data_IF_843862680187
#
_entry.id   IF_843862680187
#
_cell.length_a   1.000
_cell.length_b   1.000
_cell.length_c   1.000
_cell.angle_alpha   90.00
_cell.angle_beta   90.00
_cell.angle_gamma   90.00
#
_symmetry.space_group_name_H-M   'P 1'
#
loop_
_entity.id
_entity.type
_entity.pdbx_description
1 polymer ?
#
# COMPACT_ATOMS: atom_id res chain seq x y z
N UNK A 1 -0.30 1.69 -28.59
CA UNK A 1 -0.61 2.84 -27.31
C UNK A 1 0.30 2.96 -26.83
N UNK A 2 0.41 4.11 -25.59
CA UNK A 2 1.51 5.51 -25.42
C UNK A 2 1.28 5.13 -24.38
N UNK A 3 2.39 4.87 -23.80
CA UNK A 3 3.19 4.47 -22.40
C UNK A 3 4.25 5.15 -22.15
N UNK A 4 4.16 5.45 -20.73
CA UNK A 4 5.87 6.18 -20.35
C UNK A 4 7.00 5.22 -19.63
N UNK A 5 8.14 5.50 -20.35
CA UNK A 5 9.33 4.79 -19.90
C UNK A 5 10.02 5.38 -18.66
N UNK A 6 10.15 4.99 -17.43
CA UNK A 6 10.70 5.52 -16.41
C UNK A 6 12.31 5.12 -16.57
N UNK A 7 13.12 6.08 -16.51
CA UNK A 7 14.53 5.76 -16.28
C UNK A 7 15.27 6.58 -15.37
N UNK A 8 16.55 5.86 -15.14
CA UNK A 8 16.96 6.36 -13.97
C UNK A 8 17.39 8.23 -13.64
N UNK A 9 16.73 8.37 -12.42
CA UNK A 9 16.69 9.87 -12.37
C UNK A 9 15.58 10.82 -11.82
N UNK A 10 14.42 10.76 -11.73
CA UNK A 10 13.93 9.91 -12.28
C UNK A 10 13.37 10.92 -14.29
N UNK A 11 13.16 10.46 -14.94
CA UNK A 11 13.25 10.48 -16.67
C UNK A 11 12.20 10.02 -17.22
N UNK A 12 11.51 11.01 -17.62
CA UNK A 12 10.46 9.60 -18.45
C UNK A 12 10.29 10.40 -19.80
N UNK A 13 10.36 9.58 -20.51
CA UNK A 13 9.81 9.15 -21.95
C UNK A 13 8.45 8.35 -22.02
N UNK A 14 7.73 9.54 -23.07
CA UNK A 14 6.46 8.72 -23.76
C UNK A 14 6.95 7.81 -24.75
N UNK A 15 6.85 6.87 -25.31
CA UNK A 15 7.05 6.24 -26.55
C UNK A 15 5.27 5.66 -26.50
N UNK A 16 5.14 5.21 -28.45
CA UNK A 16 4.44 4.65 -29.26
C UNK A 16 4.75 2.98 -29.06
N UNK A 17 4.18 2.44 -28.02
CA UNK A 17 4.17 0.91 -28.50
C UNK A 17 3.18 0.03 -29.08
N UNK A 18 3.60 -0.67 -29.93
CA UNK A 18 2.80 -1.32 -31.09
C UNK A 18 1.76 -2.45 -31.01
N UNK A 19 2.16 -3.26 -29.15
CA UNK A 19 1.05 -3.90 -28.77
C UNK A 19 1.59 -4.43 -26.96
N UNK A 20 0.49 -4.56 -26.65
CA UNK A 20 0.63 -4.83 -24.58
C UNK A 20 1.30 -6.01 -24.93
N UNK A 21 0.66 -6.82 -26.20
CA UNK A 21 0.41 -8.18 -26.31
C UNK A 21 1.84 -9.16 -26.38
N UNK A 22 3.08 -8.31 -26.85
CA UNK A 22 4.21 -9.07 -27.15
C UNK A 22 5.64 -8.64 -26.16
N UNK A 23 5.83 -9.76 -25.62
CA UNK A 23 6.62 -10.41 -24.71
C UNK A 23 8.18 -9.91 -25.49
N UNK A 24 8.42 -9.67 -26.52
CA UNK A 24 9.83 -9.27 -27.32
C UNK A 24 10.03 -7.89 -27.10
N UNK A 25 9.61 -7.14 -26.35
CA UNK A 25 10.03 -5.85 -26.57
C UNK A 25 10.78 -5.79 -24.67
N UNK A 26 11.00 -6.52 -24.21
CA UNK A 26 10.89 -6.70 -22.53
C UNK A 26 12.46 -6.95 -22.56
N UNK A 27 13.35 -6.40 -23.40
CA UNK A 27 14.51 -7.08 -23.62
C UNK A 27 15.72 -6.08 -22.57
N UNK A 28 15.61 -4.78 -22.32
CA UNK A 28 16.50 -3.83 -21.74
C UNK A 28 15.88 -3.67 -20.57
N UNK A 29 17.17 -3.77 -19.68
CA UNK A 29 16.78 -4.12 -17.86
C UNK A 29 17.03 -2.62 -17.38
N UNK A 30 17.27 -1.55 -18.72
CA UNK A 30 17.51 0.17 -18.11
C UNK A 30 16.47 0.88 -17.74
N UNK A 31 15.44 0.54 -18.34
CA UNK A 31 14.08 1.56 -19.11
C UNK A 31 12.49 0.74 -19.51
N UNK A 32 11.73 0.74 -17.86
CA UNK A 32 10.46 -0.09 -17.87
C UNK A 32 9.42 0.50 -17.47
N UNK A 33 8.29 0.29 -18.28
CA UNK A 33 7.22 0.94 -17.39
C UNK A 33 6.65 0.74 -15.88
N UNK A 34 7.12 1.41 -14.91
CA UNK A 34 7.32 1.46 -13.64
C UNK A 34 5.77 1.46 -12.82
N UNK A 35 4.74 1.91 -13.39
CA UNK A 35 3.48 1.73 -12.87
C UNK A 35 2.63 0.40 -12.42
N UNK A 36 2.14 0.63 -11.09
CA UNK A 36 1.97 -0.83 -10.59
C UNK A 36 0.73 -0.04 -10.34
N UNK A 37 0.03 0.48 -10.09
CA UNK A 37 -1.72 0.50 -10.00
C UNK A 37 -2.26 1.21 -11.23
N UNK A 38 -3.14 0.85 -11.34
CA UNK A 38 -4.18 1.45 -12.35
C UNK A 38 -6.01 1.33 -11.71
N UNK A 39 -6.47 2.07 -12.49
CA UNK A 39 -8.01 2.07 -12.02
C UNK A 39 -8.87 2.48 -13.31
N UNK A 40 -9.59 1.79 -14.00
CA UNK A 40 -10.36 2.02 -15.24
C UNK A 40 -11.28 1.00 -15.48
N UNK A 41 -11.52 0.64 -17.19
CA UNK A 41 -12.76 -0.19 -17.33
C UNK A 41 -12.14 -1.35 -18.22
N UNK A 42 -12.73 -2.28 -17.84
CA UNK A 42 -12.23 -3.61 -18.53
C UNK A 42 -12.33 -3.52 -19.94
N UNK A 43 -11.36 -3.84 -20.70
CA UNK A 43 -11.39 -3.41 -22.42
C UNK A 43 -11.42 -5.10 -22.58
N UNK A 44 -10.42 -5.95 -22.17
CA UNK A 44 -10.63 -7.60 -22.81
C UNK A 44 -10.52 -8.52 -21.10
N UNK A 45 -10.77 -9.39 -21.58
CA UNK A 45 -10.57 -10.83 -20.46
C UNK A 45 -9.66 -11.71 -20.91
N UNK A 46 -9.07 -12.33 -20.18
CA UNK A 46 -8.11 -13.73 -20.33
C UNK A 46 -8.46 -14.59 -20.67
N UNK A 47 -8.02 -15.32 -21.24
CA UNK A 47 -9.17 -17.21 -20.83
C UNK A 47 -8.81 -17.53 -19.62
N UNK A 48 -10.00 -18.32 -19.43
CA UNK A 48 -10.15 -18.75 -18.02
C UNK A 48 -11.03 -17.58 -16.80
N UNK A 49 -10.90 -16.33 -16.79
CA UNK A 49 -11.31 -15.52 -16.43
C UNK A 49 -13.05 -15.23 -16.13
N UNK A 50 -13.31 -15.93 -15.40
CA UNK A 50 -15.01 -15.65 -15.07
C UNK A 50 -15.52 -14.56 -14.22
N UNK A 51 -14.67 -14.15 -13.33
CA UNK A 51 -14.81 -12.69 -12.32
C UNK A 51 -15.24 -11.54 -12.75
N UNK A 52 -14.49 -11.23 -14.15
CA UNK A 52 -14.65 -10.10 -14.93
C UNK A 52 -15.33 -10.26 -16.03
N UNK A 53 -15.69 -8.88 -16.64
CA UNK A 53 -16.42 -8.74 -17.80
C UNK A 53 -15.53 -7.63 -18.41
N UNK A 54 -15.90 -7.78 -19.79
CA UNK A 54 -15.83 -6.07 -20.44
C UNK A 54 -16.99 -5.21 -20.07
N UNK A 55 -16.33 -4.01 -19.89
CA UNK A 55 -17.10 -2.98 -19.02
C UNK A 55 -16.95 -2.93 -17.31
N UNK A 56 -16.72 -3.81 -17.01
CA UNK A 56 -16.22 -3.73 -15.12
C UNK A 56 -15.54 -2.21 -14.84
N UNK A 57 -16.04 -2.14 -14.01
CA UNK A 57 -15.18 -0.73 -13.34
C UNK A 57 -14.44 -1.21 -12.25
N UNK A 58 -12.88 -0.96 -12.44
CA UNK A 58 -11.99 -1.88 -11.77
C UNK A 58 -10.69 -1.08 -11.20
N UNK A 59 -10.16 -1.52 -9.94
CA UNK A 59 -9.14 -0.99 -9.96
C UNK A 59 -8.58 -2.26 -9.94
N UNK A 60 -6.37 -2.10 -9.84
CA UNK A 60 -5.73 -3.18 -9.96
C UNK A 60 -4.32 -3.33 -9.57
N UNK A 61 -3.61 -3.87 -9.26
CA UNK A 61 -2.05 -4.35 -9.03
C UNK A 61 -1.77 -5.11 -10.28
N UNK A 62 -0.52 -4.24 -10.84
CA UNK A 62 0.48 -4.72 -12.16
C UNK A 62 1.74 -5.51 -11.45
N UNK A 63 1.67 -6.78 -12.19
CA UNK A 63 2.54 -7.61 -11.42
C UNK A 63 4.08 -6.86 -11.73
N UNK A 64 4.83 -6.54 -10.66
CA UNK A 64 5.78 -5.50 -10.56
C UNK A 64 7.33 -6.84 -11.62
N UNK A 65 8.00 -5.62 -12.80
CA UNK A 65 8.96 -5.86 -13.17
C UNK A 65 8.15 -7.20 -14.76
N UNK A 66 7.04 -7.17 -14.82
CA UNK A 66 6.60 -7.81 -15.82
C UNK A 66 6.39 -6.95 -17.31
N UNK A 67 5.30 -6.95 -18.23
CA UNK A 67 5.18 -6.63 -18.95
C UNK A 67 3.23 -5.76 -18.55
N UNK A 68 3.43 -4.58 -19.35
CA UNK A 68 1.58 -4.11 -19.17
C UNK A 68 1.50 -3.32 -17.76
N UNK A 69 2.81 -2.51 -17.15
CA UNK A 69 2.65 -1.60 -16.24
C UNK A 69 1.59 -0.64 -16.20
N UNK A 70 1.65 0.13 -15.31
CA UNK A 70 0.25 0.98 -15.19
C UNK A 70 0.05 2.25 -16.19
N UNK A 71 1.32 3.25 -16.11
CA UNK A 71 1.77 4.07 -16.89
C UNK A 71 1.96 3.82 -18.31
N UNK A 72 0.37 3.46 -18.80
CA UNK A 72 -0.03 3.36 -20.36
C UNK A 72 -1.26 3.92 -20.19
N UNK A 73 -2.09 3.19 -21.66
CA UNK A 73 -3.39 3.52 -21.65
C UNK A 73 -4.01 2.02 -21.65
N UNK A 74 -3.26 1.38 -21.79
CA UNK A 74 -3.93 0.05 -21.03
C UNK A 74 -2.93 -0.63 -20.25
N UNK A 75 -3.71 -1.25 -19.31
CA UNK A 75 -2.61 -1.96 -18.39
C UNK A 75 -2.77 -3.36 -18.07
N UNK A 76 -2.44 -4.45 -17.75
CA UNK A 76 -2.43 -6.20 -17.39
C UNK A 76 -2.19 -6.24 -16.44
N UNK A 77 -3.12 -6.87 -15.82
CA UNK A 77 -3.60 -7.18 -14.41
C UNK A 77 -4.15 -8.46 -14.34
N UNK A 78 -3.77 -9.58 -12.96
CA UNK A 78 -3.88 -10.90 -13.15
C UNK A 78 -5.75 -10.77 -12.04
N UNK A 79 -6.17 -11.40 -12.59
CA UNK A 79 -7.83 -11.36 -12.01
C UNK A 79 -7.28 -11.56 -10.19
N UNK A 80 -6.71 -12.32 -9.75
CA UNK A 80 -6.78 -12.67 -8.15
C UNK A 80 -6.36 -11.06 -7.54
N UNK A 81 -5.52 -10.11 -8.35
CA UNK A 81 -5.09 -8.43 -7.93
C UNK A 81 -6.23 -7.40 -8.19
N UNK A 82 -7.32 -7.95 -8.87
CA UNK A 82 -8.50 -6.85 -9.17
C UNK A 82 -9.27 -6.75 -8.52
N UNK A 83 -9.43 -5.41 -8.18
CA UNK A 83 -10.90 -5.46 -7.45
C UNK A 83 -11.81 -4.62 -7.94
N UNK A 84 -13.09 -5.37 -7.83
CA UNK A 84 -14.48 -4.22 -8.25
C UNK A 84 -14.79 -3.00 -7.70
N UNK A 85 -14.36 -1.90 -8.47
CA UNK A 85 -14.41 -0.32 -7.95
C UNK A 85 -16.49 -0.20 -8.43
N UNK A 86 -16.74 -0.08 -7.24
CA UNK A 86 -18.45 0.92 -6.97
C UNK A 86 -18.53 1.79 -7.48
N UNK A 87 -19.79 2.43 -8.51
CA UNK A 87 -20.47 3.41 -9.12
C UNK A 87 -19.61 4.63 -8.07
N UNK A 88 -20.26 4.61 -6.84
CA UNK A 88 -19.34 5.79 -6.19
C UNK A 88 -18.17 6.08 -6.05
N UNK A 89 -17.10 5.19 -6.53
CA UNK A 89 -15.71 5.24 -6.01
C UNK A 89 -15.62 5.72 -7.41
N UNK A 90 -14.56 6.66 -7.77
CA UNK A 90 -13.76 7.25 -8.57
C UNK A 90 -12.54 6.75 -9.07
N UNK A 91 -12.20 6.84 -10.22
CA UNK A 91 -11.26 6.04 -11.16
C UNK A 91 -9.87 5.99 -10.18
N UNK A 92 -9.77 7.64 -9.81
CA UNK A 92 -8.62 8.32 -9.25
C UNK A 92 -8.11 7.87 -7.31
N UNK A 93 -9.48 7.57 -7.27
CA UNK A 93 -9.59 6.47 -5.37
C UNK A 93 -9.59 5.28 -5.86
N UNK A 94 -10.08 4.65 -6.65
CA UNK A 94 -9.25 3.37 -7.28
C UNK A 94 -8.05 3.16 -7.65
N UNK A 95 -7.22 3.96 -8.35
CA UNK A 95 -5.86 4.05 -8.52
C UNK A 95 -4.96 4.50 -7.05
N UNK A 96 -5.31 4.25 -6.24
CA UNK A 96 -4.66 5.09 -5.44
C UNK A 96 -4.67 3.57 -4.18
N UNK A 97 -5.28 2.44 -4.52
CA UNK A 97 -5.85 1.11 -3.34
C UNK A 97 -4.69 0.22 -3.46
N UNK A 98 -4.29 -0.19 -4.85
CA UNK A 98 -4.09 -1.87 -4.51
C UNK A 98 -2.59 -2.29 -4.04
N UNK A 99 -1.80 -1.65 -4.75
CA UNK A 99 -0.14 -2.03 -3.87
C UNK A 99 -0.19 -1.72 -2.82
N UNK A 100 -0.83 -0.34 -2.12
CA UNK A 100 -0.91 -0.57 -0.99
C UNK A 100 -1.25 -1.15 0.22
N UNK A 101 -2.59 -1.51 -0.51
CA UNK A 101 -3.47 -2.36 0.43
C UNK A 101 -3.22 -3.99 0.48
N UNK A 102 -2.92 -4.45 -0.34
CA UNK A 102 -2.40 -6.01 -0.36
C UNK A 102 -0.75 -5.70 0.33
N UNK A 103 -0.12 -5.08 0.37
CA UNK A 103 1.21 -4.74 1.31
C UNK A 103 0.86 -4.73 2.55
N UNK A 104 -0.37 -3.39 3.21
CA UNK A 104 -1.01 -3.90 4.64
C UNK A 104 -0.95 -4.92 4.75
N UNK A 105 -2.17 -5.65 3.84
CA UNK A 105 -2.86 -7.11 4.44
C UNK A 105 -1.71 -8.06 4.66
N UNK A 106 -0.64 -7.76 3.63
CA UNK A 106 0.00 -9.03 3.76
C UNK A 106 0.97 -9.04 5.13
N UNK A 107 1.47 -7.93 5.23
CA UNK A 107 2.17 -7.30 6.28
C UNK A 107 1.25 -7.83 7.74
N UNK A 108 -0.11 -7.35 7.84
CA UNK A 108 -0.67 -7.89 8.94
C UNK A 108 -1.10 -9.36 8.81
N UNK A 109 -1.46 -9.85 8.44
CA UNK A 109 -2.31 -11.54 8.13
C UNK A 109 -1.11 -12.13 7.42
N UNK A 110 -0.33 -12.38 6.25
CA UNK A 110 0.75 -13.29 6.08
C UNK A 110 1.66 -12.95 6.97
N UNK A 111 2.37 -12.07 7.42
CA UNK A 111 3.94 -12.01 8.21
C UNK A 111 3.40 -12.04 9.65
N UNK A 112 2.57 -11.20 10.46
CA UNK A 112 2.95 -11.10 11.75
C UNK A 112 0.98 -11.91 11.90
N UNK A 113 0.59 -12.52 11.30
CA UNK A 113 -0.56 -13.50 11.21
C UNK A 113 -1.16 -12.84 11.94
N UNK A 114 -1.52 -12.09 12.28
CA UNK A 114 -3.00 -11.38 13.62
C UNK A 114 -4.34 -11.69 13.08
N UNK A 115 -4.80 -11.71 13.90
CA UNK A 115 -6.45 -11.42 13.87
C UNK A 115 -6.80 -11.15 12.41
N UNK A 116 -7.81 -11.38 11.48
CA UNK A 116 -8.17 -10.62 10.10
C UNK A 116 -9.35 -10.07 10.49
N UNK A 117 -10.02 -9.81 9.72
CA UNK A 117 -11.64 -9.16 10.12
C UNK A 117 -12.10 -10.52 9.74
N UNK A 118 -12.33 -11.61 9.58
CA UNK A 118 -13.72 -12.73 9.50
C UNK A 118 -13.23 -13.53 10.63
N UNK A 119 -12.29 -13.18 11.73
CA UNK A 119 -12.29 -13.38 12.87
C UNK A 119 -12.04 -12.14 14.15
N UNK A 120 -12.55 -11.48 14.19
CA UNK A 120 -11.94 -9.99 14.84
C UNK A 120 -11.56 -10.67 16.40
N UNK A 121 -10.87 -9.89 16.77
CA UNK A 121 -10.54 -9.91 18.48
C UNK A 121 -11.93 -9.18 19.26
N UNK A 122 -12.05 -10.26 20.05
CA UNK A 122 -13.46 -9.91 21.21
C UNK A 122 -13.16 -8.24 21.61
N UNK A 123 -13.78 -7.57 21.99
CA UNK A 123 -13.67 -5.89 22.92
C UNK A 123 -12.83 -5.92 24.22
N UNK A 124 -13.32 -7.59 24.68
CA UNK A 124 -12.37 -7.85 26.30
C UNK A 124 -10.87 -8.08 26.09
N UNK A 125 -10.60 -7.74 25.12
CA UNK A 125 -9.20 -8.60 24.72
C UNK A 125 -8.54 -7.22 24.10
N UNK A 126 -7.08 -7.08 24.56
CA UNK A 126 -6.25 -6.33 23.91
C UNK A 126 -5.00 -6.50 23.04
N UNK A 127 -4.88 -6.49 21.91
CA UNK A 127 -3.69 -6.45 21.01
C UNK A 127 -3.36 -5.15 21.11
N UNK A 128 -1.91 -4.59 21.82
CA UNK A 128 -1.75 -3.47 21.25
C UNK A 128 -0.56 -3.61 19.70
N UNK A 129 -0.59 -2.66 19.13
CA UNK A 129 -0.02 -2.23 17.76
C UNK A 129 0.61 -1.22 17.43
N UNK A 130 1.91 -1.26 17.04
CA UNK A 130 2.41 -0.09 16.70
C UNK A 130 2.89 -0.15 15.01
N UNK A 131 1.97 0.63 14.49
CA UNK A 131 2.29 0.97 13.03
C UNK A 131 2.88 2.37 12.75
N UNK A 132 3.76 2.12 12.56
CA UNK A 132 4.97 3.24 12.21
C UNK A 132 4.79 3.80 10.69
N UNK A 133 4.75 4.72 10.25
CA UNK A 133 4.31 5.55 9.12
C UNK A 133 3.02 5.49 8.71
N UNK A 134 1.90 5.14 9.70
CA UNK A 134 0.34 5.32 9.61
C UNK A 134 0.05 6.36 8.46
N UNK A 135 0.46 7.50 8.70
CA UNK A 135 0.44 8.36 7.67
C UNK A 135 0.65 8.24 6.13
N UNK A 136 1.55 7.29 5.75
CA UNK A 136 1.75 6.83 4.59
C UNK A 136 0.28 6.15 4.21
N UNK A 137 0.46 5.25 2.74
CA UNK A 137 -0.17 4.88 1.89
C UNK A 137 -0.69 3.58 2.52
N UNK A 138 0.28 2.52 2.60
CA UNK A 138 0.60 1.46 3.27
C UNK A 138 0.26 1.71 4.34
N UNK A 139 0.72 2.59 5.69
CA UNK A 139 0.20 2.67 7.09
C UNK A 139 -1.22 2.59 7.08
N UNK A 140 -1.73 3.81 6.49
CA UNK A 140 -3.23 4.26 6.20
C UNK A 140 -4.54 3.07 6.21
N UNK A 141 -3.74 1.88 5.17
CA UNK A 141 -4.72 0.88 4.77
C UNK A 141 -4.11 -0.01 5.97
N UNK A 142 -3.01 -0.26 6.73
CA UNK A 142 -2.99 -1.17 7.96
C UNK A 142 -3.24 -0.54 9.11
N UNK A 143 -3.91 0.75 9.26
CA UNK A 143 -4.76 0.72 10.26
C UNK A 143 -6.32 0.71 10.18
N UNK A 144 -6.64 0.93 8.44
CA UNK A 144 -7.75 0.84 8.46
C UNK A 144 -8.51 -1.00 8.68
N UNK A 145 -7.20 -2.04 8.17
CA UNK A 145 -7.41 -3.11 8.50
C UNK A 145 -7.27 -3.95 10.06
N UNK A 146 -6.49 -2.89 10.53
CA UNK A 146 -6.53 -3.77 11.79
C UNK A 146 -7.34 -3.12 13.01
N UNK A 147 -8.09 -1.96 12.58
CA UNK A 147 -9.40 -1.70 13.21
C UNK A 147 -10.87 -2.51 12.64
N UNK A 148 -10.69 -3.05 11.36
CA UNK A 148 -11.80 -4.02 11.21
C UNK A 148 -11.71 -5.43 12.02
N UNK A 149 -10.72 -5.41 12.18
CA UNK A 149 -10.05 -6.70 12.93
C UNK A 149 -10.18 -6.62 14.38
N UNK A 150 -10.44 -5.67 15.03
CA UNK A 150 -10.78 -4.86 16.25
C UNK A 150 -9.38 -5.12 17.28
N UNK A 151 -8.21 -4.61 16.58
CA UNK A 151 -6.92 -4.76 16.87
C UNK A 151 -6.97 -3.50 17.61
N UNK A 152 -6.86 -3.61 19.06
CA UNK A 152 -6.48 -2.03 19.92
C UNK A 152 -5.93 -2.57 21.23
N UNK A 153 -5.09 -1.27 21.19
CA UNK A 153 -4.96 -0.02 21.33
C UNK A 153 -4.04 0.10 19.81
N UNK A 154 -3.94 1.14 18.94
CA UNK A 154 -3.47 1.09 17.89
C UNK A 154 -2.66 2.23 18.67
N UNK A 155 -1.00 1.90 18.12
CA UNK A 155 -0.13 3.35 18.36
C UNK A 155 0.80 3.63 17.16
N UNK A 156 -0.15 4.64 16.29
CA UNK A 156 0.55 5.21 14.79
C UNK A 156 1.27 5.89 15.30
N UNK A 157 2.40 5.56 14.64
CA UNK A 157 3.26 7.21 14.71
C UNK A 157 3.86 7.61 13.36
N UNK A 158 3.17 8.89 12.97
CA UNK A 158 3.15 9.89 12.21
C UNK A 158 3.83 10.94 12.04
N UNK A 159 4.08 11.54 11.09
CA UNK A 159 5.21 12.65 10.55
C UNK A 159 4.00 13.73 10.50
N UNK A 160 4.02 14.90 9.43
CA UNK A 160 3.62 15.79 9.02
C UNK A 160 1.78 15.63 8.95
N UNK A 161 1.28 14.57 8.51
CA UNK A 161 -0.13 14.12 8.28
C UNK A 161 -0.28 13.71 9.39
N UNK A 162 -0.37 14.10 11.08
CA UNK A 162 -1.27 13.35 11.47
C UNK A 162 -2.62 13.75 11.65
N UNK A 163 -3.22 14.67 11.45
CA UNK A 163 -4.65 15.04 11.19
C UNK A 163 -5.03 13.74 10.36
N UNK A 164 -4.86 13.30 9.26
CA UNK A 164 -5.14 12.26 8.10
C UNK A 164 -5.40 10.94 9.35
N UNK A 165 -4.13 10.37 10.04
CA UNK A 165 -4.28 9.29 11.27
C UNK A 165 -5.23 9.68 12.05
N UNK A 166 -5.65 10.74 13.03
CA UNK A 166 -6.64 11.45 14.03
C UNK A 166 -7.73 10.53 13.42
N UNK A 167 -8.23 10.79 11.91
CA UNK A 167 -10.03 10.74 11.39
C UNK A 167 -9.60 9.22 11.80
N UNK A 168 -8.99 8.26 11.29
CA UNK A 168 -8.98 7.30 11.35
C UNK A 168 -9.32 6.48 12.50
N UNK A 169 -8.04 6.65 13.85
CA UNK A 169 -8.19 6.14 14.93
C UNK A 169 -9.65 6.02 15.50
N UNK A 170 -9.50 5.27 16.98
CA UNK A 170 -10.76 5.20 17.82
C UNK A 170 -10.21 5.45 19.19
N UNK A 171 -9.91 6.43 19.36
CA UNK A 171 -9.77 7.51 21.06
C UNK A 171 -10.28 6.55 21.76
N UNK A 172 -11.25 6.16 22.20
CA UNK A 172 -12.09 5.51 23.29
C UNK A 172 -11.53 3.91 23.19
N UNK A 173 -11.24 3.27 22.22
CA UNK A 173 -10.07 2.40 22.58
C UNK A 173 -9.06 2.15 23.20
N UNK A 174 -8.19 3.62 22.95
CA UNK A 174 -6.96 3.63 23.36
C UNK A 174 -6.04 3.68 22.68
N UNK A 175 -6.48 4.16 20.63
CA UNK A 175 -5.66 4.56 20.05
C UNK A 175 -4.78 5.76 20.44
N UNK A 176 -3.52 6.33 19.78
CA UNK A 176 -3.00 6.93 19.96
C UNK A 176 -1.90 7.31 18.69
N UNK A 177 -1.92 8.93 18.26
CA UNK A 177 -1.19 8.96 17.17
C UNK A 177 0.06 9.75 18.28
N UNK A 178 1.53 9.51 17.45
CA UNK A 178 2.63 9.96 17.71
C UNK A 178 3.74 10.98 17.39
N UNK A 179 4.07 11.72 17.01
CA UNK A 179 4.81 12.44 16.08
C UNK A 179 6.36 12.05 16.10
N UNK A 180 7.06 11.06 15.40
CA UNK A 180 8.40 10.60 15.22
C UNK A 180 9.15 11.89 15.31
N UNK A 181 8.80 12.67 14.80
CA UNK A 181 9.80 14.16 14.99
C UNK A 181 10.87 14.62 16.16
N UNK A 182 9.75 14.27 17.11
CA UNK A 182 10.34 14.61 18.35
C UNK A 182 11.48 13.52 18.78
N UNK A 183 11.65 13.07 17.80
CA UNK A 183 13.30 12.25 18.05
C UNK A 183 13.18 10.87 18.43
N UNK A 184 14.22 10.21 18.51
CA UNK A 184 13.76 8.36 18.76
C UNK A 184 13.24 8.43 20.58
N UNK A 185 14.26 9.37 21.48
CA UNK A 185 14.41 9.06 22.90
C UNK A 185 12.50 9.53 23.48
N UNK A 186 12.23 10.76 22.68
CA UNK A 186 10.59 11.07 23.20
C UNK A 186 9.70 10.16 22.31
N UNK A 187 9.80 9.53 21.26
CA UNK A 187 8.76 8.52 21.21
C UNK A 187 8.98 7.28 21.51
N UNK A 188 10.29 6.68 21.84
CA UNK A 188 9.87 5.73 22.84
C UNK A 188 9.06 5.14 24.04
N UNK A 189 9.60 6.89 24.49
CA UNK A 189 8.79 6.98 25.79
C UNK A 189 7.25 7.42 25.52
N UNK A 190 6.75 7.98 24.78
CA UNK A 190 5.63 7.79 24.51
C UNK A 190 4.62 6.47 23.78
N UNK A 191 5.52 5.73 23.24
CA UNK A 191 4.82 4.08 23.02
C UNK A 191 4.67 3.46 24.27
N UNK A 192 5.73 3.73 24.85
CA UNK A 192 5.65 2.58 26.11
C UNK A 192 4.64 3.53 27.26
N UNK A 193 4.43 4.91 27.29
CA UNK A 193 3.08 5.50 27.66
C UNK A 193 1.69 5.13 27.06
N UNK A 194 1.83 4.97 25.80
CA UNK A 194 0.66 4.43 25.21
C UNK A 194 -0.13 3.08 25.55
N UNK A 195 1.04 2.41 25.88
CA UNK A 195 0.93 0.93 26.07
C UNK A 195 -0.20 0.65 27.81
N UNK A 196 0.16 1.69 28.53
CA UNK A 196 -0.75 1.53 30.07
C UNK A 196 -0.26 0.02 30.72
N UNK A 197 1.08 -0.12 30.27
CA UNK A 197 1.56 -1.58 31.38
C UNK A 197 1.31 -2.68 30.26
N UNK A 198 0.68 -2.72 29.06
CA UNK A 198 0.28 -3.76 28.58
C UNK A 198 1.51 -4.36 28.07
N UNK A 199 1.89 -5.25 27.25
CA UNK A 199 2.91 -5.74 26.43
C UNK A 199 2.84 -5.44 24.96
N UNK A 200 3.66 -4.82 24.06
CA UNK A 200 4.06 -4.37 22.59
C UNK A 200 4.54 -6.41 21.89
N UNK A 201 3.84 -6.82 21.82
CA UNK A 201 3.82 -7.81 21.08
C UNK A 201 4.30 -8.36 19.42
N UNK A 202 3.36 -7.00 18.97
CA UNK A 202 3.34 -6.81 17.90
C UNK A 202 3.71 -5.18 17.00
N UNK A 203 4.35 -5.10 15.78
CA UNK A 203 4.45 -4.05 15.03
C UNK A 203 4.72 -4.18 13.78
N UNK A 204 4.05 -2.92 12.96
CA UNK A 204 4.63 -3.00 11.56
C UNK A 204 5.55 -1.41 11.39
N UNK A 205 6.39 -1.74 10.20
CA UNK A 205 7.33 -0.78 9.84
C UNK A 205 7.16 -0.80 8.31
N UNK A 206 5.89 0.20 8.58
CA UNK A 206 5.73 0.75 7.17
C UNK A 206 6.72 1.88 6.36
N UNK A 207 7.98 2.36 7.05
CA UNK A 207 9.15 2.95 6.61
C UNK A 207 10.31 2.26 6.25
N UNK A 208 10.70 1.39 7.67
CA UNK A 208 11.65 0.89 7.53
C UNK A 208 13.39 1.77 7.31
N UNK A 209 13.41 2.83 7.86
CA UNK A 209 14.54 3.83 7.63
C UNK A 209 14.46 5.25 8.52
N UNK A 210 15.61 5.90 8.44
CA UNK A 210 15.81 6.65 9.80
C UNK A 210 15.35 6.22 11.02
N UNK A 211 15.99 5.43 11.09
CA UNK A 211 15.77 4.82 12.89
C UNK A 211 14.04 4.43 13.25
N UNK A 212 13.74 4.02 12.37
CA UNK A 212 12.27 3.70 12.51
C UNK A 212 12.20 2.29 13.53
N UNK A 213 12.68 1.57 12.79
CA UNK A 213 12.41 -0.06 13.67
C UNK A 213 13.43 -0.16 14.47
N UNK A 214 14.23 0.48 14.47
CA UNK A 214 15.00 0.73 16.25
C UNK A 214 14.68 1.30 17.45
N UNK A 215 13.61 2.13 17.06
CA UNK A 215 12.98 2.74 17.94
C UNK A 215 11.50 2.00 18.53
N UNK A 216 10.96 1.08 17.15
CA UNK A 216 10.17 -0.11 17.83
C UNK A 216 10.40 -1.11 18.88
N UNK A 217 11.54 -1.24 18.02
CA UNK A 217 12.30 -2.53 18.90
C UNK A 217 12.81 -2.29 20.39
N UNK A 218 13.43 -0.77 20.41
CA UNK A 218 13.79 -0.33 21.98
C UNK A 218 12.24 -1.13 23.30
N UNK A 219 11.00 -1.00 22.36
CA UNK A 219 9.89 -1.26 23.53
C UNK A 219 8.74 -2.57 23.17
N UNK A 220 9.33 -3.06 21.95
CA UNK A 220 9.22 -4.21 21.41
C UNK A 220 9.33 -5.48 22.60
N UNK A 221 8.23 -6.36 23.12
CA UNK A 221 8.72 -7.47 23.67
C UNK A 221 9.92 -8.34 23.62
N UNK A 222 10.77 -8.15 23.91
CA UNK A 222 11.82 -9.06 23.47
C UNK A 222 12.16 -10.85 23.63
N UNK A 223 10.74 -11.30 24.37
CA UNK A 223 10.65 -12.49 24.51
C UNK A 223 9.37 -13.27 23.17
N UNK A 224 7.93 -12.10 23.28
CA UNK A 224 7.31 -12.51 21.88
C UNK A 224 7.80 -11.74 20.91
N UNK A 225 8.20 -10.67 21.01
CA UNK A 225 8.09 -9.32 20.01
C UNK A 225 8.13 -9.74 18.48
N UNK A 226 7.43 -9.46 17.69
CA UNK A 226 7.24 -10.10 16.40
C UNK A 226 7.24 -8.41 15.37
N UNK A 227 8.22 -8.11 14.66
CA UNK A 227 8.37 -7.01 13.52
C UNK A 227 7.88 -7.39 11.94
N UNK A 228 7.32 -6.70 11.11
CA UNK A 228 7.38 -6.79 10.07
C UNK A 228 8.19 -5.06 9.29
N UNK A 229 8.64 -5.26 8.55
CA UNK A 229 9.24 -4.53 7.41
C UNK A 229 9.25 -4.22 6.13
N UNK A 230 9.45 -2.91 5.35
CA UNK A 230 8.66 -3.30 4.02
C UNK A 230 10.13 -3.25 2.85
N UNK A 231 11.40 -3.13 3.15
CA UNK A 231 12.71 -2.69 2.58
C UNK A 231 13.25 -3.66 2.03
N UNK A 232 13.26 -4.90 1.38
CA UNK A 232 13.55 -6.34 0.70
C UNK A 232 15.04 -6.02 1.25
N UNK A 233 15.83 -5.35 0.26
CA UNK A 233 17.06 -5.01 0.05
C UNK A 233 17.83 -4.70 1.29
N UNK A 234 17.27 -4.26 2.28
CA UNK A 234 17.80 -3.66 3.40
C UNK A 234 18.22 -5.06 4.48
N UNK A 235 19.66 -5.07 4.94
CA UNK A 235 20.12 -6.17 6.21
C UNK A 235 19.19 -4.79 7.62
N UNK A 236 18.84 -5.90 8.32
CA UNK A 236 18.43 -5.54 9.88
C UNK A 236 19.06 -6.42 10.71
N UNK A 237 20.48 -6.59 10.36
CA UNK A 237 21.35 -7.44 11.30
C UNK A 237 21.29 -6.49 12.66
N UNK A 238 21.25 -5.59 13.05
CA UNK A 238 21.08 -4.50 14.50
C UNK A 238 19.45 -4.92 15.09
N UNK A 239 18.35 -5.27 14.64
CA UNK A 239 17.58 -5.81 15.39
C UNK A 239 17.82 -7.62 16.73
N UNK A 240 17.37 -7.22 17.28
CA UNK A 240 17.92 -7.77 18.59
C UNK A 240 17.37 -9.70 17.61
N UNK A 241 18.26 -10.28 18.21
CA UNK A 241 18.34 -11.92 17.62
C UNK A 241 16.69 -12.76 18.15
N UNK A 242 16.49 -11.94 19.52
CA UNK A 242 15.44 -12.52 20.68
C UNK A 242 13.91 -12.24 19.78
N UNK A 243 13.92 -10.54 18.91
CA UNK A 243 12.96 -9.92 18.24
C UNK A 243 12.23 -11.11 16.87
N UNK A 244 11.17 -12.01 16.69
CA UNK A 244 11.42 -12.18 15.39
C UNK A 244 10.60 -11.30 14.11
N UNK A 245 11.33 -11.29 13.23
CA UNK A 245 11.33 -10.72 12.55
C UNK A 245 11.01 -10.61 10.71
N UNK A 246 10.38 -9.96 10.00
CA UNK A 246 10.31 -10.45 8.86
C UNK A 246 9.82 -9.64 7.82
N UNK A 247 9.97 -9.68 6.57
CA UNK A 247 10.09 -8.66 5.50
C UNK A 247 8.94 -8.40 4.62
N UNK A 248 7.90 -7.72 4.39
CA UNK A 248 6.80 -7.79 3.75
C UNK A 248 7.43 -7.67 2.53
N UNK A 249 6.78 -8.35 1.39
CA UNK A 249 6.61 -7.53 -0.02
C UNK A 249 5.30 -7.92 -0.24
N UNK A 250 4.56 -7.03 -1.41
CA UNK A 250 3.76 -7.46 -1.82
C UNK A 250 3.49 -8.38 -3.15
N UNK A 251 4.90 -8.58 -3.89
CA UNK A 251 5.32 -10.01 -4.73
C UNK A 251 4.75 -11.17 -4.47
N UNK A 252 4.65 -11.43 -3.03
CA UNK A 252 4.28 -12.77 -2.48
C UNK A 252 2.61 -13.42 -3.29
N UNK A 253 2.08 -12.06 -3.64
CA UNK A 253 0.65 -12.33 -3.65
C UNK A 253 0.54 -12.96 -5.22
N UNK A 254 1.58 -12.56 -5.75
CA UNK A 254 2.22 -13.32 -7.24
C UNK A 254 2.73 -14.73 -6.88
N UNK A 255 3.15 -15.30 -6.21
CA UNK A 255 3.70 -16.79 -5.37
C UNK A 255 2.75 -17.55 -4.75
N UNK A 256 2.92 -17.92 -3.56
CA UNK A 256 1.95 -18.54 -2.61
C UNK A 256 0.70 -17.89 -2.00
N UNK A 257 0.67 -16.49 -2.56
CA UNK A 257 -0.19 -15.83 -1.42
C UNK A 257 -1.01 -15.68 -2.57
N UNK A 258 -1.45 -16.28 -3.99
CA UNK A 258 -2.47 -15.96 -4.88
C UNK A 258 -4.17 -15.99 -4.46
N UNK A 259 -4.50 -17.42 -3.68
CA UNK A 259 -5.43 -17.61 -2.98
C UNK A 259 -6.11 -16.27 -1.93
N UNK A 260 -5.33 -15.66 -1.11
CA UNK A 260 -5.23 -15.33 -0.32
C UNK A 260 -5.57 -13.17 -1.07
N UNK A 261 -4.57 -13.29 -1.80
CA UNK A 261 -4.65 -11.72 -2.89
C UNK A 261 -6.26 -11.87 -3.35
N UNK A 262 -7.19 -13.06 -3.85
CA UNK A 262 -8.14 -12.79 -4.72
C UNK A 262 -9.63 -13.04 -3.50
N UNK A 263 -9.38 -13.19 -2.26
CA UNK A 263 -10.06 -13.45 -1.20
C UNK A 263 -10.03 -11.69 -0.77
N UNK A 264 -8.75 -10.79 -0.31
CA UNK A 264 -8.78 -9.79 -0.47
C UNK A 264 -9.09 -8.95 -1.21
N UNK A 265 -8.90 -8.97 -2.80
CA UNK A 265 -9.88 -8.07 -3.93
C UNK A 265 -10.87 -8.10 -3.23
N UNK A 266 -12.03 -9.19 -3.37
CA UNK A 266 -13.55 -9.36 -3.41
C UNK A 266 -13.57 -8.46 -1.87
N UNK A 267 -12.94 -8.76 -0.82
CA UNK A 267 -13.37 -8.33 0.88
C UNK A 267 -12.97 -6.86 0.58
N UNK A 268 -11.67 -6.08 -0.26
CA UNK A 268 -11.51 -4.52 -0.78
C UNK A 268 -12.83 -4.27 -1.38
N UNK A 269 -12.86 -4.67 -2.48
CA UNK A 269 -14.74 -4.43 -3.12
C UNK A 269 -15.92 -4.47 -2.28
N UNK A 270 -15.79 -5.01 -1.60
CA UNK A 270 -17.27 -5.00 -0.70
C UNK A 270 -16.74 -3.83 0.79
N UNK A 271 -15.57 -3.73 0.90
CA UNK A 271 -15.27 -2.38 1.97
C UNK A 271 -15.53 -1.44 1.27
N UNK A 272 -15.22 -0.93 -0.12
CA UNK A 272 -15.79 0.11 -0.59
C UNK A 272 -17.12 0.06 -0.56
N UNK A 273 -17.74 -0.56 -1.30
CA UNK A 273 -19.56 -0.50 -1.53
C UNK A 273 -20.10 -0.52 -0.31
N UNK A 274 -19.70 -0.98 1.11
CA UNK A 274 -20.18 -0.84 2.81
C UNK A 274 -19.44 0.64 3.24
N UNK A 275 -18.47 1.16 2.55
CA UNK A 275 -17.51 2.31 3.07
C UNK A 275 -16.99 2.74 4.13
N UNK A 276 -16.84 1.48 5.05
CA UNK A 276 -15.67 0.99 5.80
C UNK A 276 -14.17 1.06 5.31
N UNK A 277 -14.02 0.82 4.30
CA UNK A 277 -12.63 0.53 3.20
C UNK A 277 -12.80 1.88 2.59
N UNK A 278 -11.76 2.73 2.44
CA UNK A 278 -11.66 3.90 1.92
C UNK A 278 -10.47 4.57 1.11
N UNK A 279 -10.45 5.20 0.34
CA UNK A 279 -8.73 5.35 -0.61
C UNK A 279 -8.28 5.68 0.16
N UNK A 280 -6.63 5.85 0.11
CA UNK A 280 -5.92 7.03 0.32
C UNK A 280 -5.93 8.13 -0.37
N UNK A 281 -5.28 9.30 0.03
CA UNK A 281 -5.70 10.53 -0.54
C UNK A 281 -4.86 10.60 -1.54
N UNK A 282 -5.29 11.14 -2.30
CA UNK A 282 -4.43 11.24 -4.05
C UNK A 282 -4.69 12.91 -4.51
N UNK A 283 -3.44 13.12 -5.04
CA UNK A 283 -3.47 14.02 -6.39
C UNK A 283 -3.47 13.89 -7.45
N UNK A 284 -4.51 15.01 -8.03
CA UNK A 284 -4.25 14.20 -9.69
C UNK A 284 -3.04 15.27 -10.33
N UNK A 285 -1.76 14.62 -10.92
CA UNK A 285 -1.02 15.40 -11.23
C UNK A 285 -0.97 15.67 -12.66
N UNK A 286 -1.47 16.86 -13.23
CA UNK A 286 -1.73 17.12 -14.51
C UNK A 286 -0.53 16.59 -15.74
N UNK A 287 -1.51 16.35 -17.26
CA UNK A 287 -0.96 16.21 -18.49
C UNK A 287 -0.70 14.86 -18.49
N UNK A 288 -1.43 14.23 -17.82
CA UNK A 288 -1.22 12.89 -18.39
C UNK A 288 -0.07 11.44 -17.98
N UNK A 289 0.39 11.19 -19.20
CA UNK A 289 1.65 10.16 -19.01
C UNK A 289 2.96 11.61 -18.99
N UNK A 290 2.20 12.86 -19.28
CA UNK A 290 3.56 13.73 -19.54
C UNK A 290 3.81 14.35 -18.04
N UNK A 291 2.92 13.86 -17.27
CA UNK A 291 2.86 14.30 -15.69
C UNK A 291 3.44 13.76 -14.79
N UNK A 292 4.28 12.24 -15.44
CA UNK A 292 4.70 11.53 -14.38
C UNK A 292 6.05 11.39 -13.79
N UNK A 293 6.92 12.44 -14.56
CA UNK A 293 8.08 12.89 -13.99
C UNK A 293 8.02 13.80 -12.56
N UNK A 294 7.15 14.77 -12.68
CA UNK A 294 6.68 15.81 -11.94
C UNK A 294 6.39 14.79 -10.96
N UNK A 295 5.62 13.62 -10.61
CA UNK A 295 5.27 13.41 -9.52
C UNK A 295 5.83 12.51 -9.15
N UNK A 296 6.69 12.04 -9.34
CA UNK A 296 8.15 11.00 -9.37
C UNK A 296 9.23 12.54 -8.54
N UNK A 297 9.38 13.16 -9.23
CA UNK A 297 10.60 14.02 -8.54
C UNK A 297 9.77 14.68 -7.32
N UNK A 298 8.01 15.01 -7.40
CA UNK A 298 7.90 15.40 -6.17
C UNK A 298 7.87 14.42 -4.92
N UNK A 299 8.04 12.93 -5.05
CA UNK A 299 8.10 11.87 -4.05
C UNK A 299 9.57 12.03 -3.63
N UNK A 300 10.35 11.61 -4.76
CA UNK A 300 11.58 11.60 -4.42
C UNK A 300 12.59 13.29 -3.77
N UNK A 301 11.67 14.11 -3.55
CA UNK A 301 12.16 15.64 -2.92
C UNK A 301 11.15 15.49 -1.50
N UNK A 302 10.42 14.54 -1.26
CA UNK A 302 9.74 14.48 0.30
C UNK A 302 8.48 15.21 -0.01
N UNK A 303 7.63 15.49 -0.91
CA UNK A 303 7.31 16.62 -0.86
C UNK A 303 5.66 15.85 -0.69
N UNK A 304 5.67 14.48 -0.77
CA UNK A 304 4.02 14.02 -0.32
C UNK A 304 3.87 13.74 0.89
N UNK A 305 2.61 14.07 1.32
CA UNK A 305 2.64 13.77 3.27
C UNK A 305 0.66 13.89 2.59
N UNK A 306 0.67 12.09 3.02
CA UNK A 306 -0.40 11.64 3.20
C UNK A 306 -1.21 11.66 1.79
N UNK A 307 -0.77 11.88 0.64
CA UNK A 307 -1.15 11.61 -0.81
C UNK A 307 -0.73 10.98 -1.64
N UNK A 308 -1.03 10.19 -2.71
CA UNK A 308 -0.79 8.83 -3.56
C UNK A 308 -0.59 10.41 -4.68
N UNK A 309 0.00 10.44 -5.74
CA UNK A 309 -0.01 11.08 -6.98
C UNK A 309 -0.79 9.76 -7.92
N UNK A 310 -1.57 10.50 -8.66
CA UNK A 310 -2.29 9.44 -9.89
C UNK A 310 -2.29 10.16 -11.02
N UNK A 311 -2.52 9.71 -12.13
CA UNK A 311 -2.38 10.08 -13.38
C UNK A 311 -3.81 10.30 -14.32
N UNK A 312 -4.35 11.25 -14.65
CA UNK A 312 -5.20 10.50 -15.77
C UNK A 312 -5.11 10.83 -16.99
N UNK A 313 -4.82 9.44 -17.46
CA UNK A 313 -3.79 9.36 -18.86
C UNK A 313 -5.07 9.71 -20.24
N UNK A 314 -6.49 10.18 -19.90
CA UNK A 314 -7.17 10.58 -20.88
C UNK A 314 -6.57 11.97 -21.43
N UNK A 315 -5.84 12.75 -20.00
CA UNK A 315 -5.13 13.81 -20.66
C UNK A 315 -4.08 13.86 -20.86
N UNK A 316 -3.49 12.91 -21.36
CA UNK A 316 -1.86 13.07 -22.59
C UNK A 316 -2.80 13.26 -24.07
N UNK A 317 -1.92 14.19 -23.85
CA UNK A 317 -1.69 15.03 -25.92
C UNK A 317 -1.61 13.82 -26.84
N UNK A 318 -2.94 13.80 -27.41
CA UNK A 318 -2.75 12.74 -28.64
C UNK A 318 -3.83 11.30 -27.88
N UNK A 319 -3.99 10.88 -27.56
CA UNK A 319 -5.22 10.22 -26.71
C UNK A 319 -6.21 10.49 -27.08
N UNK A 320 -6.90 9.95 -27.83
CA UNK A 320 -7.95 9.78 -27.93
C UNK A 320 -9.00 9.39 -27.04
N UNK A 321 -9.96 10.47 -26.36
CA UNK A 321 -11.17 9.66 -24.85
C UNK A 321 -11.86 8.44 -25.36
N UNK A 322 -12.27 7.31 -24.90
CA UNK A 322 -12.59 6.42 -25.64
C UNK A 322 -14.07 6.73 -25.28
#
# INVERSE_FOLDING_TARGET
MKEAIVSRGPKVHIIESEDWKRPEYWGSKASINQGDDHAGVVHEVGEGVSDFKIGDRVAAMHEGKQPGGSYAEYGVSWAYTTIHLPEHTSFQEGAAIPFAAFTAACALYAKLNLPNPTHPISDLQKLPFVIWGASSAVGSYAVQLAKKSNIHPLICVAGRAQEHVERMIDRSKGDTVIDYRKGRPTVTQEIKASLRGEKLEYAFDAVSEMGSYQTICDVLDHQTGKITLIIPAQSYSDIPKTIEKSVTTVASVHEDLKVFARALSIYFGRGLEDGWFKAHPQEVVPGGLGGIEKGLTNLKNGKASAVKYVYKIADTPGIESP
#
